data_IF_698095856981
#
_entry.id   IF_698095856981
#
_cell.length_a   1.000
_cell.length_b   1.000
_cell.length_c   1.000
_cell.angle_alpha   90.00
_cell.angle_beta   90.00
_cell.angle_gamma   90.00
#
_symmetry.space_group_name_H-M   'P 1'
#
loop_
_entity.id
_entity.type
_entity.pdbx_description
1 polymer ?
#
# COMPACT_ATOMS: atom_id res chain seq x y z
N UNK A 1 -20.62 -8.96 -17.24
CA UNK A 1 -19.70 -9.76 -15.78
C UNK A 1 -19.95 -8.80 -14.60
N UNK A 2 -20.19 -9.43 -13.45
CA UNK A 2 -20.70 -7.69 -12.50
C UNK A 2 -19.50 -8.13 -11.69
N UNK A 3 -18.76 -7.07 -11.78
CA UNK A 3 -17.50 -6.63 -10.92
C UNK A 3 -18.30 -6.44 -9.31
N UNK A 4 -18.16 -7.40 -8.95
CA UNK A 4 -18.56 -7.51 -7.15
C UNK A 4 -17.40 -6.20 -6.67
N UNK A 5 -17.58 -5.10 -5.97
CA UNK A 5 -16.68 -4.22 -5.26
C UNK A 5 -17.11 -4.54 -3.44
N UNK A 6 -15.77 -4.69 -2.61
CA UNK A 6 -15.86 -4.67 -1.22
C UNK A 6 -15.40 -3.43 -0.74
N UNK A 7 -15.59 -3.11 0.17
CA UNK A 7 -14.91 -1.89 0.52
C UNK A 7 -14.41 -2.10 2.08
N UNK A 8 -13.61 -1.54 2.53
CA UNK A 8 -13.35 -2.05 3.72
C UNK A 8 -12.62 -0.88 4.46
N UNK A 9 -13.05 -1.00 5.64
CA UNK A 9 -12.64 0.24 6.60
C UNK A 9 -11.48 -0.76 7.74
N UNK A 10 -10.18 -0.46 7.08
CA UNK A 10 -9.07 -1.12 7.90
C UNK A 10 -8.85 -0.01 9.34
N UNK A 11 -8.67 1.72 8.82
CA UNK A 11 -8.59 2.44 9.96
C UNK A 11 -8.69 3.89 9.45
N UNK A 12 -10.01 4.14 9.09
CA UNK A 12 -10.78 5.77 9.33
C UNK A 12 -10.54 5.57 10.63
N UNK A 13 -10.01 7.60 10.34
CA UNK A 13 -10.02 7.97 11.41
C UNK A 13 -11.48 8.40 12.33
N UNK A 14 -12.38 8.36 11.75
CA UNK A 14 -13.73 8.02 12.41
C UNK A 14 -14.38 6.84 11.84
N UNK A 15 -15.84 6.74 12.74
CA UNK A 15 -16.77 5.77 12.57
C UNK A 15 -17.52 6.10 11.21
N UNK A 16 -17.94 5.38 10.34
CA UNK A 16 -18.47 5.51 9.42
C UNK A 16 -19.76 4.21 9.32
N UNK A 17 -21.11 4.62 9.20
CA UNK A 17 -22.11 3.93 8.90
C UNK A 17 -22.39 4.39 7.72
N UNK A 18 -22.50 3.06 6.70
CA UNK A 18 -22.74 2.92 5.81
C UNK A 18 -23.05 1.24 5.26
N UNK A 19 -24.16 0.88 4.03
CA UNK A 19 -24.23 0.58 4.06
C UNK A 19 -23.15 -0.80 2.60
N UNK A 20 -22.86 -1.75 2.92
CA UNK A 20 -21.56 -2.34 2.27
C UNK A 20 -20.44 -2.39 2.68
N UNK A 21 -20.08 -1.76 3.97
CA UNK A 21 -18.74 -1.58 4.34
C UNK A 21 -18.68 -2.38 5.29
N UNK A 22 -17.28 -3.08 5.22
CA UNK A 22 -17.01 -4.22 5.75
C UNK A 22 -16.00 -3.53 6.88
N UNK A 23 -16.20 -3.62 8.39
CA UNK A 23 -15.75 -2.87 9.39
C UNK A 23 -15.04 -3.34 10.01
N UNK A 24 -13.45 -3.78 9.50
CA UNK A 24 -12.36 -4.37 10.12
C UNK A 24 -11.14 -3.49 10.74
N UNK A 25 -11.79 -2.16 11.28
CA UNK A 25 -10.42 -1.42 12.18
C UNK A 25 -9.79 -1.77 12.43
N UNK A 26 -8.52 -2.03 12.50
CA UNK A 26 -7.19 -1.86 13.48
C UNK A 26 -6.99 -0.79 14.01
N UNK A 27 -7.06 0.57 14.12
CA UNK A 27 -7.01 1.68 14.54
C UNK A 27 -7.82 2.81 13.66
N UNK A 28 -7.89 3.61 14.06
CA UNK A 28 -8.03 4.83 13.82
C UNK A 28 -7.47 5.92 13.25
N UNK A 29 -7.23 6.05 12.35
CA UNK A 29 -5.87 6.31 11.80
C UNK A 29 -4.19 6.06 11.74
N UNK A 30 -3.58 6.04 11.47
CA UNK A 30 -2.40 6.09 12.09
C UNK A 30 -1.69 7.34 12.34
N UNK A 31 -0.86 7.21 13.37
CA UNK A 31 -0.50 8.47 14.09
C UNK A 31 0.74 9.04 13.11
N UNK A 32 1.23 10.16 13.34
CA UNK A 32 2.20 11.28 12.55
C UNK A 32 3.53 10.68 12.63
N UNK A 33 3.90 10.23 11.71
CA UNK A 33 5.24 9.45 11.57
C UNK A 33 6.31 10.55 11.53
N UNK A 34 6.05 11.87 11.59
CA UNK A 34 7.23 13.15 11.72
C UNK A 34 7.26 12.67 13.08
N UNK A 35 6.51 12.81 13.74
CA UNK A 35 6.98 12.94 15.17
C UNK A 35 6.60 11.53 16.17
N UNK A 36 6.40 10.45 15.76
CA UNK A 36 6.31 9.35 16.36
C UNK A 36 5.91 8.14 15.03
N UNK A 37 6.57 6.76 15.43
CA UNK A 37 5.97 5.89 14.72
C UNK A 37 4.59 5.68 14.07
N UNK A 38 4.65 5.64 13.36
CA UNK A 38 3.08 5.30 12.28
C UNK A 38 2.01 4.54 12.50
N UNK A 39 2.59 3.19 13.20
CA UNK A 39 1.31 2.43 14.05
C UNK A 39 2.31 2.12 14.85
N UNK A 40 2.24 1.03 15.31
CA UNK A 40 2.93 -0.15 16.39
C UNK A 40 3.07 -1.58 15.81
N UNK A 41 3.90 -2.14 16.03
CA UNK A 41 4.58 -3.77 14.89
C UNK A 41 2.79 -4.60 14.84
N UNK A 42 1.98 -4.49 16.24
CA UNK A 42 0.80 -5.50 16.43
C UNK A 42 0.15 -4.84 15.75
N UNK A 43 -0.26 -3.50 15.38
CA UNK A 43 -1.09 -3.22 14.27
C UNK A 43 -0.79 -3.63 13.01
N UNK A 44 -0.13 -3.31 12.49
CA UNK A 44 1.27 -3.99 11.37
C UNK A 44 0.91 -5.19 10.89
N UNK A 45 0.85 -6.22 11.81
CA UNK A 45 0.55 -7.30 11.67
C UNK A 45 -1.08 -7.92 11.49
N UNK A 46 -1.71 -7.25 12.76
CA UNK A 46 -3.02 -7.16 12.69
C UNK A 46 -3.71 -6.76 11.28
N UNK A 47 -3.25 -5.44 10.69
CA UNK A 47 -3.75 -5.26 9.16
C UNK A 47 -3.25 -6.09 8.36
N UNK A 48 -2.07 -6.55 8.38
CA UNK A 48 -1.82 -8.07 7.28
C UNK A 48 -2.45 -8.87 7.68
N UNK A 49 -2.79 -9.30 8.72
CA UNK A 49 -3.94 -10.76 8.66
C UNK A 49 -5.05 -10.11 8.46
N UNK A 50 -5.59 -9.01 9.01
CA UNK A 50 -6.62 -8.44 8.08
C UNK A 50 -7.15 -8.98 6.65
N UNK A 51 -6.05 -8.40 5.43
CA UNK A 51 -5.99 -8.62 4.30
C UNK A 51 -5.80 -9.76 4.15
N UNK A 52 -5.18 -11.24 4.20
CA UNK A 52 -5.30 -12.15 4.17
C UNK A 52 -6.13 -12.73 4.57
N UNK A 53 -6.97 -12.42 5.85
CA UNK A 53 -8.46 -13.44 5.93
C UNK A 53 -9.41 -12.94 5.04
N UNK A 54 -9.48 -11.70 4.52
CA UNK A 54 -10.17 -10.87 3.48
C UNK A 54 -10.16 -11.72 2.15
N UNK A 55 -8.88 -12.42 1.66
CA UNK A 55 -8.51 -13.38 0.63
C UNK A 55 -9.14 -14.38 1.16
N UNK A 56 -9.08 -15.25 2.23
CA UNK A 56 -9.75 -16.68 2.02
C UNK A 56 -11.45 -16.51 2.32
N UNK A 57 -11.47 -15.16 2.65
CA UNK A 57 -13.34 -15.16 2.60
C UNK A 57 -13.61 -15.12 1.18
N UNK A 58 -13.20 -14.47 0.68
CA UNK A 58 -13.34 -14.27 -0.69
C UNK A 58 -13.31 -15.53 -1.94
N UNK A 59 -12.41 -16.21 -1.57
CA UNK A 59 -11.69 -17.53 -2.00
C UNK A 59 -12.70 -18.69 -1.96
N UNK A 60 -12.85 -18.32 -0.33
CA UNK A 60 -14.53 -19.66 -0.29
C UNK A 60 -15.60 -18.95 -0.69
N UNK A 61 -15.89 -17.88 -0.62
CA UNK A 61 -17.68 -17.20 -1.59
C UNK A 61 -17.31 -17.83 -3.21
N UNK A 62 -15.71 -18.35 -3.53
CA UNK A 62 -15.97 -18.50 -4.90
C UNK A 62 -15.06 -17.58 -6.38
N UNK A 63 -14.67 -16.43 -5.40
CA UNK A 63 -13.73 -15.93 -6.06
C UNK A 63 -12.79 -16.18 -6.39
N UNK A 64 -12.17 -16.24 -7.73
CA UNK A 64 -10.76 -16.36 -8.38
C UNK A 64 -9.81 -15.45 -8.97
N UNK A 65 -10.19 -14.00 -9.05
CA UNK A 65 -9.26 -13.66 -8.85
C UNK A 65 -9.57 -12.06 -8.08
N UNK A 66 -8.50 -11.49 -7.66
CA UNK A 66 -9.28 -10.10 -7.16
C UNK A 66 -8.02 -8.81 -7.45
N UNK A 67 -9.07 -7.91 -7.41
CA UNK A 67 -8.59 -6.71 -7.79
C UNK A 67 -7.70 -5.76 -7.03
N UNK A 68 -6.85 -5.41 -6.24
CA UNK A 68 -7.25 -4.27 -4.95
C UNK A 68 -7.31 -2.99 -5.45
N UNK A 69 -7.55 -1.98 -4.53
CA UNK A 69 -7.69 -0.66 -4.65
C UNK A 69 -7.34 -0.22 -3.41
N UNK A 70 -7.86 1.26 -3.38
CA UNK A 70 -7.41 1.86 -1.66
C UNK A 70 -8.12 3.93 -2.23
N UNK A 71 -8.81 3.54 -0.96
CA UNK A 71 -8.93 5.50 -0.41
C UNK A 71 -8.05 5.95 0.45
N UNK A 72 -7.17 6.34 0.28
CA UNK A 72 -6.05 6.63 1.71
C UNK A 72 -5.91 8.16 1.62
N UNK A 73 -6.73 9.04 2.58
CA UNK A 73 -5.68 10.53 2.48
C UNK A 73 -4.68 10.68 2.98
N UNK A 74 -3.49 11.38 2.17
CA UNK A 74 -2.23 11.27 2.41
C UNK A 74 -1.39 10.17 2.17
N UNK A 75 -2.03 9.18 1.89
CA UNK A 75 -1.18 7.89 1.74
C UNK A 75 0.16 7.86 0.63
N UNK A 76 0.02 8.56 -0.64
CA UNK A 76 1.18 8.98 -1.11
C UNK A 76 2.32 9.52 -0.27
N UNK A 77 2.21 10.14 0.86
CA UNK A 77 3.47 10.14 1.84
C UNK A 77 3.56 8.94 2.30
N UNK A 78 2.88 8.38 2.65
CA UNK A 78 3.43 7.21 3.43
C UNK A 78 4.24 6.27 2.37
N UNK A 79 3.35 5.91 1.23
CA UNK A 79 4.31 5.27 -0.02
C UNK A 79 5.40 5.43 -0.11
N UNK A 80 5.57 7.03 -0.47
CA UNK A 80 7.16 7.72 -0.70
C UNK A 80 8.46 7.13 0.28
N UNK A 81 7.46 7.36 1.62
CA UNK A 81 8.20 6.70 3.01
C UNK A 81 8.66 5.86 2.80
N UNK A 82 7.61 4.59 2.81
CA UNK A 82 8.27 2.71 2.89
C UNK A 82 8.96 2.63 1.18
N UNK A 83 8.63 3.15 0.15
CA UNK A 83 9.51 2.78 -0.91
C UNK A 83 10.59 3.12 -1.02
N UNK A 84 11.01 4.50 -0.31
CA UNK A 84 12.33 5.07 -0.12
C UNK A 84 13.30 4.24 0.61
N UNK A 85 12.61 3.62 1.80
CA UNK A 85 13.49 2.59 2.48
C UNK A 85 13.54 1.33 1.50
N UNK A 86 12.55 0.93 1.39
CA UNK A 86 12.93 -0.25 0.38
C UNK A 86 14.13 -0.44 -0.46
N UNK A 87 13.93 0.30 -1.45
CA UNK A 87 14.73 0.48 -2.68
C UNK A 87 16.12 1.42 -2.85
N UNK A 88 15.99 2.09 -0.95
CA UNK A 88 17.39 3.32 -1.29
C UNK A 88 16.72 4.50 -2.06
N UNK A 89 16.66 4.87 -2.41
CA UNK A 89 16.09 5.81 -3.27
C UNK A 89 15.87 7.18 -2.46
N UNK A 90 16.30 8.21 -2.96
CA UNK A 90 15.89 9.19 -2.22
C UNK A 90 14.46 10.02 -2.64
N UNK A 91 14.02 10.29 -1.30
CA UNK A 91 12.92 10.76 -1.61
C UNK A 91 12.04 11.80 -2.65
N UNK A 92 13.15 12.73 -2.47
CA UNK A 92 12.93 13.50 -3.93
C UNK A 92 12.56 12.88 -5.20
N UNK A 93 13.34 11.81 -5.50
CA UNK A 93 12.73 10.75 -6.56
C UNK A 93 11.73 10.58 -7.14
N UNK A 94 10.90 10.05 -5.69
CA UNK A 94 9.78 9.08 -5.11
C UNK A 94 8.43 9.66 -5.00
N UNK A 95 8.58 11.20 -4.63
CA UNK A 95 7.68 11.56 -4.08
C UNK A 95 7.15 12.45 -5.29
N UNK A 96 5.84 12.57 -5.22
CA UNK A 96 4.54 12.83 -6.49
C UNK A 96 4.06 13.96 -5.64
N UNK A 97 2.78 14.67 -6.47
CA UNK A 97 2.35 15.66 -6.18
C UNK A 97 0.81 15.31 -5.63
N UNK A 98 0.88 14.06 -5.62
CA UNK A 98 -0.80 13.48 -4.81
C UNK A 98 -1.47 14.06 -5.53
N UNK A 99 -2.83 14.72 -4.42
CA UNK A 99 -4.13 15.29 -5.13
C UNK A 99 -3.59 16.41 -5.45
N UNK A 100 -2.52 16.86 -6.16
CA UNK A 100 -2.14 18.26 -6.64
C UNK A 100 -1.75 19.07 -5.46
N UNK A 101 -0.46 18.70 -4.92
CA UNK A 101 -0.03 20.05 -4.26
C UNK A 101 0.88 20.78 -5.01
N UNK A 102 1.32 21.97 -4.71
CA UNK A 102 1.88 23.33 -5.41
C UNK A 102 3.30 22.71 -5.27
N UNK A 103 3.94 23.69 -5.60
CA UNK A 103 5.79 22.86 -5.64
C UNK A 103 5.77 23.52 -4.30
N UNK A 104 5.80 24.05 -3.40
CA UNK A 104 6.49 24.36 -1.42
C UNK A 104 6.19 23.36 -0.82
N UNK A 105 4.28 22.85 -1.36
CA UNK A 105 3.62 21.46 -0.41
C UNK A 105 4.81 20.38 -1.01
N UNK A 106 5.26 20.43 -2.46
CA UNK A 106 5.88 19.13 -2.75
C UNK A 106 6.98 19.01 -1.86
N UNK A 107 7.99 20.02 -2.04
CA UNK A 107 9.33 20.75 -1.35
C UNK A 107 9.13 19.93 0.35
N UNK A 108 8.03 20.56 0.97
CA UNK A 108 8.16 20.48 2.14
C UNK A 108 7.79 18.37 2.41
N UNK A 109 6.69 19.01 1.74
CA UNK A 109 6.53 17.06 1.97
C UNK A 109 7.20 15.85 1.94
N UNK A 110 8.48 16.31 0.40
CA UNK A 110 10.34 15.66 0.56
C UNK A 110 10.81 15.72 1.68
N UNK A 111 10.86 16.90 2.14
CA UNK A 111 11.68 17.10 3.31
C UNK A 111 10.79 16.08 4.88
N UNK A 112 9.88 16.49 4.48
CA UNK A 112 8.73 15.67 5.65
C UNK A 112 9.50 14.12 5.77
N UNK A 113 9.23 13.98 4.83
CA UNK A 113 9.67 12.19 4.71
C UNK A 113 11.19 11.93 4.82
N UNK A 114 11.67 13.28 4.25
CA UNK A 114 13.74 12.94 4.50
C UNK A 114 13.57 12.38 6.41
N UNK A 115 13.09 13.60 7.25
CA UNK A 115 13.56 13.58 8.52
C UNK A 115 12.75 12.33 9.24
N UNK A 116 11.59 12.16 9.02
CA UNK A 116 10.83 10.90 9.31
C UNK A 116 12.03 9.98 9.33
N UNK A 117 12.34 9.25 8.01
CA UNK A 117 13.10 8.45 7.76
C UNK A 117 14.35 8.49 8.68
N UNK A 118 15.20 9.76 8.31
CA UNK A 118 16.67 9.81 9.54
C UNK A 118 16.51 9.68 11.07
N UNK A 119 14.67 10.22 11.67
CA UNK A 119 14.49 10.10 12.96
C UNK A 119 14.12 8.84 13.41
N UNK A 120 13.43 8.43 12.13
CA UNK A 120 12.63 6.42 13.10
C UNK A 120 13.35 5.50 12.64
N UNK A 121 14.69 5.98 11.71
CA UNK A 121 15.44 4.83 11.49
C UNK A 121 14.90 3.36 11.01
N UNK A 122 14.11 3.56 10.13
CA UNK A 122 13.53 1.91 9.92
C UNK A 122 14.22 1.01 9.41
N UNK A 123 14.41 -0.12 9.45
CA UNK A 123 15.27 -1.05 9.19
C UNK A 123 14.66 -1.70 7.89
N UNK A 124 15.69 -1.35 6.64
CA UNK A 124 14.97 -1.89 5.46
C UNK A 124 14.52 -3.40 5.63
N UNK A 125 15.76 -4.30 5.90
CA UNK A 125 15.80 -5.93 6.00
C UNK A 125 14.49 -6.64 6.87
N UNK A 126 13.77 -5.02 7.84
CA UNK A 126 12.70 -5.78 8.14
C UNK A 126 11.37 -4.99 7.77
N UNK A 127 10.42 -6.15 7.43
CA UNK A 127 9.32 -4.92 6.57
C UNK A 127 8.21 -4.38 7.62
N UNK A 128 8.13 -5.05 8.67
CA UNK A 128 7.74 -4.81 9.39
C UNK A 128 8.02 -3.97 10.79
N UNK A 129 9.44 -3.16 10.78
CA UNK A 129 9.96 -2.35 11.22
C UNK A 129 9.24 -1.11 10.49
N UNK A 130 9.64 -0.80 8.78
CA UNK A 130 9.27 -0.22 7.91
C UNK A 130 8.05 0.78 8.06
N UNK A 131 7.27 -0.85 8.12
CA UNK A 131 5.54 -0.39 8.17
C UNK A 131 5.47 0.45 9.58
N UNK A 132 5.72 -0.28 10.49
CA UNK A 132 5.21 0.14 11.62
C UNK A 132 5.80 1.35 11.99
N UNK A 133 6.96 1.62 11.55
CA UNK A 133 7.74 3.36 11.66
C UNK A 133 7.11 4.48 10.51
N UNK A 134 6.92 4.08 9.34
CA UNK A 134 6.22 4.94 7.88
C UNK A 134 5.48 5.10 7.08
N UNK A 135 4.99 3.29 7.81
CA UNK A 135 3.92 2.40 6.81
C UNK A 135 2.23 3.61 7.29
N UNK A 136 1.43 2.89 6.25
CA UNK A 136 0.14 2.97 6.72
C UNK A 136 -0.98 2.30 6.52
N UNK A 137 -1.93 2.11 7.05
CA UNK A 137 -2.89 0.56 7.64
C UNK A 137 -3.39 0.07 6.70
N UNK A 138 -3.53 0.89 5.44
CA UNK A 138 -4.08 0.20 3.67
C UNK A 138 -3.16 -0.51 3.10
N UNK A 139 -1.85 0.74 3.44
CA UNK A 139 -0.69 -0.48 2.27
C UNK A 139 -0.64 -1.97 3.70
N UNK A 140 -0.47 -2.17 4.64
CA UNK A 140 -0.45 -3.12 5.54
C UNK A 140 -1.58 -4.03 4.96
N UNK A 141 -2.56 -3.75 5.02
CA UNK A 141 -3.85 -4.57 4.41
C UNK A 141 -3.66 -4.67 3.16
N UNK A 142 -3.37 -4.19 2.14
CA UNK A 142 -3.30 -4.26 0.83
C UNK A 142 -1.74 -5.28 0.76
N UNK A 143 -0.90 -5.61 1.43
CA UNK A 143 0.20 -6.17 1.53
C UNK A 143 -0.41 -7.70 1.86
N UNK A 144 -1.13 -7.52 3.02
CA UNK A 144 -1.49 -8.68 3.48
C UNK A 144 -2.70 -9.26 2.31
N UNK A 145 -3.45 -8.62 1.90
CA UNK A 145 -4.06 -9.37 0.28
C UNK A 145 -3.38 -10.06 -0.29
N UNK A 146 -2.52 -9.56 -0.53
CA UNK A 146 -1.20 -10.06 -1.64
C UNK A 146 -0.57 -11.11 -0.96
N UNK A 147 -0.30 -11.67 -0.06
CA UNK A 147 0.11 -12.92 0.92
C UNK A 147 -0.83 -13.90 1.29
N UNK A 148 -2.26 -13.75 1.33
CA UNK A 148 -3.56 -14.10 1.04
C UNK A 148 -3.54 -14.79 -0.23
N UNK A 149 -3.25 -13.95 -1.33
CA UNK A 149 -3.40 -14.42 -2.76
C UNK A 149 -2.09 -15.56 -3.07
N UNK A 150 -1.25 -15.28 -2.38
CA UNK A 150 -0.31 -16.97 -2.27
C UNK A 150 -0.50 -17.86 -1.55
N UNK A 151 -1.20 -17.53 -0.31
CA UNK A 151 -1.64 -18.81 0.76
C UNK A 151 -2.94 -19.82 0.33
N UNK A 152 -3.60 -19.00 -0.60
CA UNK A 152 -4.98 -19.79 -1.29
C UNK A 152 -5.28 -19.81 -2.64
N UNK A 153 -4.51 -19.38 -3.51
CA UNK A 153 -3.70 -19.40 -4.71
C UNK A 153 -4.69 -18.49 -5.24
N UNK A 154 -4.77 -17.65 -5.47
CA UNK A 154 -5.57 -16.40 -5.78
C UNK A 154 -4.91 -15.75 -6.50
N UNK A 155 -4.82 -15.16 -7.73
CA UNK A 155 -4.65 -14.60 -8.56
C UNK A 155 -5.01 -12.90 -7.97
N UNK A 156 -3.93 -12.16 -7.91
CA UNK A 156 -3.89 -10.85 -7.27
C UNK A 156 -3.92 -9.76 -8.34
N UNK A 157 -4.58 -9.09 -8.68
CA UNK A 157 -4.40 -7.70 -9.89
C UNK A 157 -3.37 -6.43 -8.89
N UNK A 158 -1.97 -5.38 -9.14
CA UNK A 158 -2.06 -4.40 -8.28
C UNK A 158 -2.47 -3.59 -9.28
N UNK A 159 -3.15 -2.56 -8.69
CA UNK A 159 -3.50 -1.09 -9.05
C UNK A 159 -2.65 0.01 -9.17
N UNK A 160 -3.20 0.86 -8.70
CA UNK A 160 -1.98 2.32 -8.93
C UNK A 160 0.17 1.63 -8.13
N UNK A 161 -0.20 3.28 -7.38
CA UNK A 161 1.11 3.18 -6.96
C UNK A 161 1.13 2.43 -5.43
N UNK A 162 0.13 3.35 -4.90
CA UNK A 162 0.00 2.32 -3.41
C UNK A 162 0.24 0.88 -3.02
N UNK A 163 -0.83 0.36 -4.33
CA UNK A 163 -0.75 -1.19 -4.59
C UNK A 163 0.50 -1.61 -5.01
N UNK A 164 1.37 -1.19 -5.83
CA UNK A 164 2.72 -1.59 -6.29
C UNK A 164 3.49 -1.16 -4.57
N UNK A 165 3.67 -0.52 -3.84
CA UNK A 165 4.24 -0.35 -2.63
C UNK A 165 3.99 -1.20 -1.85
N UNK A 166 2.23 -1.63 -1.57
CA UNK A 166 2.06 -2.73 -0.56
C UNK A 166 2.82 -3.83 -1.01
N UNK A 167 2.66 -3.98 -2.45
CA UNK A 167 3.08 -5.67 -3.44
C UNK A 167 4.93 -5.49 -3.24
N UNK A 168 5.60 -4.83 -3.23
CA UNK A 168 6.57 -5.00 -2.08
C UNK A 168 6.97 -4.92 -0.93
N UNK A 169 6.31 -4.57 -0.24
CA UNK A 169 5.99 -5.55 1.26
C UNK A 169 5.63 -6.73 1.31
N UNK A 170 5.02 -7.05 0.63
CA UNK A 170 4.32 -8.69 0.62
C UNK A 170 5.40 -9.35 0.06
N UNK A 171 6.38 -8.98 -0.70
CA UNK A 171 7.49 -9.34 -1.62
C UNK A 171 8.66 -10.05 -0.81
N UNK A 172 8.53 -8.44 -0.38
CA UNK A 172 9.91 -8.48 1.11
C UNK A 172 9.62 -9.54 2.11
N UNK A 173 8.46 -9.74 2.51
CA UNK A 173 7.96 -10.54 3.65
C UNK A 173 7.98 -12.13 3.13
N UNK A 174 7.85 -12.33 1.89
CA UNK A 174 7.07 -13.60 1.32
C UNK A 174 7.85 -13.69 -0.32
N UNK A 175 8.95 -13.62 -0.50
CA UNK A 175 9.00 -13.77 -2.19
C UNK A 175 8.50 -14.59 -3.24
N UNK A 176 7.79 -15.28 -2.70
CA UNK A 176 7.45 -16.48 -3.74
C UNK A 176 5.55 -15.94 -3.68
N UNK A 177 5.27 -14.53 -2.72
CA UNK A 177 3.89 -13.78 -3.06
C UNK A 177 3.92 -13.33 -4.55
N UNK A 178 4.90 -13.17 -5.47
CA UNK A 178 5.35 -12.60 -6.51
C UNK A 178 4.81 -13.21 -7.59
N UNK A 179 4.62 -14.62 -7.71
CA UNK A 179 4.27 -15.83 -8.32
C UNK A 179 2.42 -15.33 -8.62
N UNK A 180 1.96 -14.87 -7.65
CA UNK A 180 0.78 -14.74 -7.78
C UNK A 180 -0.22 -13.13 -7.81
N UNK A 181 0.86 -12.22 -8.27
CA UNK A 181 0.85 -11.13 -8.29
C UNK A 181 0.92 -10.46 -10.37
N UNK A 182 -0.26 -9.67 -10.52
CA UNK A 182 -0.44 -8.92 -11.87
C UNK A 182 -0.41 -7.47 -11.86
N UNK A 183 1.02 -6.66 -11.85
CA UNK A 183 0.13 -5.32 -12.59
C UNK A 183 -0.42 -5.09 -13.82
N UNK A 184 -1.70 -4.56 -13.34
CA UNK A 184 -2.12 -3.80 -14.05
C UNK A 184 -1.93 -3.03 -15.26
N UNK A 185 -1.60 -1.90 -14.70
CA UNK A 185 -0.89 -0.66 -15.17
C UNK A 185 0.21 0.29 -14.60
N UNK A 186 0.55 1.27 -15.09
CA UNK A 186 1.86 2.13 -15.19
C UNK A 186 1.51 3.04 -14.30
N UNK A 187 1.14 3.43 -12.82
CA UNK A 187 1.14 4.97 -12.22
C UNK A 187 1.81 5.87 -12.57
N UNK A 188 1.11 7.04 -12.84
CA UNK A 188 1.36 8.07 -13.25
C UNK A 188 1.93 8.99 -12.45
N UNK A 189 2.11 8.18 -11.18
CA UNK A 189 2.86 9.10 -9.88
C UNK A 189 4.27 8.35 -10.60
N UNK A 190 5.28 9.28 -10.19
CA UNK A 190 6.86 9.32 -10.57
C UNK A 190 7.55 7.78 -10.06
N UNK A 191 7.09 7.59 -8.73
CA UNK A 191 7.48 6.41 -8.22
C UNK A 191 6.65 4.97 -8.73
N UNK A 192 6.07 5.10 -9.40
CA UNK A 192 4.89 3.96 -10.07
C UNK A 192 5.55 2.81 -10.97
N UNK A 193 6.26 3.10 -11.89
CA UNK A 193 7.33 2.50 -12.74
C UNK A 193 8.11 1.89 -11.79
N UNK A 194 8.77 2.69 -11.03
CA UNK A 194 10.13 2.30 -10.10
C UNK A 194 9.71 1.29 -8.69
N UNK A 195 8.50 1.26 -8.51
CA UNK A 195 7.89 0.06 -7.26
C UNK A 195 7.60 -1.06 -8.18
N UNK A 196 7.42 -1.48 -9.41
CA UNK A 196 7.23 -2.59 -10.23
C UNK A 196 8.51 -3.02 -10.21
N UNK A 197 9.54 -2.11 -11.30
CA UNK A 197 10.41 -2.61 -11.32
C UNK A 197 11.30 -3.05 -9.99
N UNK A 198 10.95 -2.50 -8.75
CA UNK A 198 11.54 -3.31 -7.66
C UNK A 198 11.67 -4.70 -7.08
N UNK A 199 10.36 -4.85 -7.81
CA UNK A 199 9.84 -6.54 -7.93
C UNK A 199 10.16 -7.28 -8.97
N UNK A 200 10.87 -6.54 -9.87
CA UNK A 200 10.35 -7.41 -10.72
C UNK A 200 9.35 -7.42 -12.09
N UNK A 201 8.73 -6.70 -11.89
CA UNK A 201 7.36 -6.81 -12.88
C UNK A 201 7.56 -5.95 -13.75
N UNK A 202 6.67 -5.77 -14.82
CA UNK A 202 6.11 -4.85 -15.67
C UNK A 202 4.41 -4.71 -15.85
N UNK A 203 4.08 -3.38 -16.50
CA UNK A 203 2.68 -3.18 -16.64
C UNK A 203 2.54 -3.92 -17.79
N UNK A 204 0.85 -4.82 -17.58
CA UNK A 204 0.30 -4.68 -19.20
C UNK A 204 0.01 -3.69 -19.94
N UNK A 205 -0.61 -2.49 -19.28
CA UNK A 205 -1.29 -1.51 -20.20
C UNK A 205 -0.37 -0.29 -19.50
N UNK A 206 -0.21 0.59 -20.68
CA UNK A 206 0.66 2.03 -20.18
C UNK A 206 -1.03 2.90 -20.74
N UNK A 207 -1.46 2.85 -19.25
CA UNK A 207 -2.49 3.82 -19.22
C UNK A 207 -2.55 4.97 -18.25
N UNK A 208 -2.52 6.28 -19.21
CA UNK A 208 -2.18 7.66 -17.95
C UNK A 208 -3.69 7.13 -17.08
N UNK A 209 -3.40 7.25 -15.83
CA UNK A 209 -4.33 7.43 -14.75
C UNK A 209 -6.05 7.42 -15.37
N UNK A 210 -6.81 6.49 -15.22
CA UNK A 210 -8.53 6.41 -15.56
C UNK A 210 -8.81 7.72 -14.91
N UNK A 211 -8.36 8.76 -14.62
CA UNK A 211 -9.26 10.23 -14.14
C UNK A 211 -9.04 10.91 -15.59
N UNK A 212 -8.46 10.08 -16.92
CA UNK A 212 -8.91 10.83 -17.85
C UNK A 212 -9.43 10.37 -18.99
N UNK A 213 -10.43 8.75 -18.60
CA UNK A 213 -10.88 8.05 -19.61
C UNK A 213 -12.81 8.68 -19.41
#
# INVERSE_FOLDING_TARGET
>A
SDVYKRQVDIGIARDLYCSGLDVRKVAYGTRNFAKEPAMTREEAVQAICTGIQLVKEKKEAGYNLIATGEMGIGNTTTSSAVLSVLTQTPPEQLTGRGAGLSSSGLAHKTEVIQNAIASRKPDRHDILDVLSKVGGLDICGIAGAFLGGAIYRVPIVIDGFISAVAANCAVGLAPLCRDYLYASHCSAEPAGKLALDAIGMHAYLDCLSLIHI
#
